data_IF_945771801463
#
_entry.id   IF_945771801463
#
_cell.length_a   1.000
_cell.length_b   1.000
_cell.length_c   1.000
_cell.angle_alpha   90.00
_cell.angle_beta   90.00
_cell.angle_gamma   90.00
#
_symmetry.space_group_name_H-M   'P 1'
#
loop_
_entity.id
_entity.type
_entity.pdbx_description
1 polymer ?
#
# COMPACT_ATOMS: atom_id res chain seq x y z
N UNK A 1 -1.38 5.99 -23.55
CA UNK A 1 -0.33 6.51 -22.24
C UNK A 1 1.16 5.46 -22.26
N UNK A 2 2.10 6.22 -22.44
CA UNK A 2 3.43 5.91 -22.82
C UNK A 2 4.03 5.08 -22.08
N UNK A 3 5.52 3.88 -22.03
CA UNK A 3 5.43 2.69 -21.09
C UNK A 3 5.98 3.60 -19.99
N UNK A 4 6.36 5.10 -20.60
CA UNK A 4 7.53 5.42 -18.85
C UNK A 4 6.11 5.26 -17.92
N UNK A 5 4.96 6.62 -17.63
CA UNK A 5 3.48 6.62 -17.01
C UNK A 5 3.42 5.33 -16.57
N UNK A 6 3.42 4.09 -17.56
CA UNK A 6 2.89 2.36 -16.44
C UNK A 6 4.35 2.38 -15.39
N UNK A 7 5.25 2.66 -15.86
CA UNK A 7 6.77 2.06 -15.09
C UNK A 7 6.65 3.23 -14.11
N UNK A 8 6.43 4.40 -13.84
CA UNK A 8 5.88 5.56 -12.99
C UNK A 8 4.79 4.87 -11.87
N UNK A 9 3.91 4.38 -12.55
CA UNK A 9 3.01 4.11 -11.30
C UNK A 9 2.99 2.39 -10.98
N UNK A 10 4.01 1.93 -11.71
CA UNK A 10 4.54 0.57 -10.96
C UNK A 10 5.24 0.86 -9.53
N UNK A 11 6.32 1.67 -9.87
CA UNK A 11 7.42 2.40 -8.80
C UNK A 11 7.01 3.10 -7.69
N UNK A 12 5.70 3.71 -7.91
CA UNK A 12 4.71 4.47 -7.29
C UNK A 12 4.30 3.33 -6.27
N UNK A 13 3.61 2.56 -6.43
CA UNK A 13 2.87 1.38 -6.22
C UNK A 13 3.87 0.42 -5.12
N UNK A 14 5.05 0.39 -5.39
CA UNK A 14 5.90 -0.85 -4.96
C UNK A 14 6.30 0.38 -3.52
N UNK A 15 6.70 1.69 -3.92
CA UNK A 15 7.20 2.40 -2.53
C UNK A 15 6.15 2.24 -1.52
N UNK A 16 4.84 2.55 -2.25
CA UNK A 16 3.75 2.58 -1.03
C UNK A 16 3.71 1.52 -0.39
N UNK A 17 3.72 0.30 -1.10
CA UNK A 17 3.75 -1.18 -0.55
C UNK A 17 4.39 -1.16 0.35
N UNK A 18 5.69 -1.02 0.32
CA UNK A 18 7.06 -1.36 1.56
C UNK A 18 6.55 -0.23 2.54
N UNK A 19 5.92 1.44 2.49
CA UNK A 19 5.47 1.56 3.48
C UNK A 19 4.18 0.99 4.25
N UNK A 20 3.28 0.53 3.25
CA UNK A 20 1.87 -0.30 3.96
C UNK A 20 2.55 -1.86 4.73
N UNK A 21 3.67 -2.29 4.53
CA UNK A 21 4.58 -3.59 4.88
C UNK A 21 4.73 -2.88 6.26
N UNK A 22 5.88 -2.30 6.12
CA UNK A 22 6.97 -1.69 7.50
C UNK A 22 5.33 -1.24 8.49
N UNK A 23 4.62 -0.26 8.63
CA UNK A 23 3.58 0.45 8.78
C UNK A 23 2.38 -0.50 9.73
N UNK A 24 2.43 -1.94 8.98
CA UNK A 24 1.29 -3.29 9.44
C UNK A 24 2.49 -3.44 10.06
N UNK A 25 3.56 -4.22 10.15
CA UNK A 25 4.73 -4.64 11.08
C UNK A 25 4.84 -4.37 12.64
N UNK A 26 4.95 -2.66 12.28
CA UNK A 26 4.80 -1.57 13.53
C UNK A 26 3.93 -2.02 14.42
N UNK A 27 2.62 -1.99 13.51
CA UNK A 27 1.21 -2.08 14.15
C UNK A 27 1.04 -3.24 14.39
N UNK A 28 1.62 -4.08 14.09
CA UNK A 28 1.24 -5.41 14.59
C UNK A 28 2.42 -5.73 15.87
N UNK A 29 3.47 -5.41 15.72
CA UNK A 29 4.14 -6.10 17.06
C UNK A 29 4.30 -4.97 18.30
N UNK A 30 3.73 -3.55 17.83
CA UNK A 30 3.49 -2.37 18.94
C UNK A 30 2.03 -2.94 19.65
N UNK A 31 2.08 -3.57 21.19
CA UNK A 31 1.37 -3.73 21.40
C UNK A 31 -0.09 -2.50 21.75
N UNK A 32 -1.74 -2.64 22.29
CA UNK A 32 -2.38 -1.63 22.72
C UNK A 32 -2.00 -1.33 23.83
N UNK A 33 -2.37 0.19 24.43
CA UNK A 33 -2.34 0.92 25.61
C UNK A 33 -2.33 0.12 26.94
N UNK A 34 -1.19 0.64 27.41
CA UNK A 34 -0.95 -0.39 28.61
C UNK A 34 -0.86 0.92 29.72
N UNK A 35 -2.22 1.63 30.20
CA UNK A 35 -2.23 2.54 31.22
C UNK A 35 -2.53 3.87 30.62
N UNK A 36 -1.81 4.88 31.03
CA UNK A 36 -2.13 6.48 30.42
C UNK A 36 -1.07 6.93 29.29
N UNK A 37 0.25 6.07 29.15
CA UNK A 37 0.66 6.49 28.26
C UNK A 37 0.81 5.48 27.24
N UNK A 38 0.50 6.16 25.82
CA UNK A 38 0.94 5.57 24.47
C UNK A 38 2.37 5.09 24.34
N UNK A 39 2.35 3.84 23.47
CA UNK A 39 3.79 3.38 22.93
C UNK A 39 4.30 4.11 22.22
N UNK A 40 5.14 5.37 22.08
CA UNK A 40 6.07 5.61 21.04
C UNK A 40 6.58 4.85 20.61
N UNK A 41 6.83 4.72 19.01
CA UNK A 41 7.56 4.40 17.70
C UNK A 41 7.97 5.49 16.61
N UNK A 42 9.38 5.65 16.70
CA UNK A 42 9.88 6.11 16.43
C UNK A 42 9.45 7.51 16.43
N UNK A 43 9.30 8.06 17.91
CA UNK A 43 8.43 9.13 18.09
C UNK A 43 7.02 9.99 17.73
N UNK A 44 6.49 8.62 17.24
CA UNK A 44 4.98 8.81 16.65
C UNK A 44 4.55 8.14 18.02
N UNK A 45 3.25 8.14 18.57
CA UNK A 45 2.10 7.27 18.85
C UNK A 45 1.85 6.19 18.21
N UNK A 46 1.28 4.90 18.49
CA UNK A 46 0.95 3.96 17.32
C UNK A 46 -0.54 4.34 17.02
N UNK A 47 -1.05 5.61 17.72
CA UNK A 47 -2.77 5.93 16.76
C UNK A 47 -1.81 6.64 15.63
N UNK A 48 -1.12 7.28 15.67
CA UNK A 48 -0.81 8.27 14.45
C UNK A 48 -0.20 7.19 13.28
N UNK A 49 0.70 5.99 13.83
CA UNK A 49 0.92 4.96 12.95
C UNK A 49 -0.25 4.22 11.85
N UNK A 50 -1.46 4.01 12.97
CA UNK A 50 -2.59 3.41 12.54
C UNK A 50 -3.52 4.60 11.59
N UNK A 51 -3.48 5.49 12.00
CA UNK A 51 -4.22 6.65 10.88
C UNK A 51 -3.20 6.65 9.74
N UNK A 52 -2.10 7.11 9.35
CA UNK A 52 -0.98 6.75 8.35
C UNK A 52 -0.63 5.03 7.60
N UNK A 53 -1.09 4.01 8.24
CA UNK A 53 -1.20 2.89 8.00
C UNK A 53 -2.73 3.23 6.88
N UNK A 54 -3.53 3.73 7.59
CA UNK A 54 -5.03 3.23 6.69
C UNK A 54 -5.06 4.30 5.54
N UNK A 55 -4.60 5.42 5.45
CA UNK A 55 -4.78 6.85 4.75
C UNK A 55 -3.78 6.32 3.12
N UNK A 56 -2.17 5.78 3.76
CA UNK A 56 -1.62 5.20 2.32
C UNK A 56 -2.24 3.80 1.80
N UNK A 57 -3.49 3.35 2.75
CA UNK A 57 -3.66 2.16 2.41
C UNK A 57 -4.56 2.46 0.98
N UNK A 58 -5.34 3.42 1.71
CA UNK A 58 -6.17 4.39 0.81
C UNK A 58 -6.16 4.74 -0.44
N UNK A 59 -4.69 5.02 -0.45
CA UNK A 59 -4.34 5.92 -1.54
C UNK A 59 -3.61 5.11 -2.32
N UNK A 60 -3.15 3.62 -2.17
CA UNK A 60 -2.73 2.21 -2.81
C UNK A 60 -3.84 2.02 -3.62
N UNK A 61 -4.77 1.86 -2.88
CA UNK A 61 -6.00 1.32 -3.61
C UNK A 61 -6.53 1.98 -4.95
N UNK A 62 -6.47 3.46 -4.94
CA UNK A 62 -6.62 4.31 -5.80
C UNK A 62 -5.82 3.73 -6.45
N UNK A 63 -4.97 4.03 -6.73
CA UNK A 63 -3.66 4.19 -7.44
C UNK A 63 -3.55 2.26 -8.10
N UNK A 64 -4.43 1.73 -7.40
CA UNK A 64 -4.18 0.46 -7.62
C UNK A 64 -4.96 0.26 -8.60
N UNK A 65 -6.53 0.49 -8.62
CA UNK A 65 -7.57 0.83 -9.61
C UNK A 65 -7.17 1.25 -10.77
N UNK A 66 -6.05 2.82 -10.72
CA UNK A 66 -5.62 3.53 -12.12
C UNK A 66 -4.84 2.01 -12.57
N UNK A 67 -3.60 1.64 -12.17
CA UNK A 67 -2.79 0.00 -12.58
C UNK A 67 -3.75 -0.52 -13.30
N UNK A 68 -4.97 -0.59 -12.73
CA UNK A 68 -5.37 -1.97 -13.61
C UNK A 68 -6.46 -1.68 -14.58
N UNK A 69 -6.65 -0.14 -14.73
CA UNK A 69 -7.19 0.19 -15.99
C UNK A 69 -6.20 0.41 -16.72
N UNK A 70 -5.11 0.97 -16.77
CA UNK A 70 -4.17 0.96 -17.50
C UNK A 70 -3.68 -0.31 -18.34
N UNK A 71 -3.59 -1.14 -17.28
CA UNK A 71 -3.18 -2.54 -17.79
C UNK A 71 -4.17 -3.20 -18.17
N UNK A 72 -5.66 -3.36 -18.21
CA UNK A 72 -6.71 -3.99 -18.61
C UNK A 72 -6.74 -4.74 -19.92
N UNK A 73 -5.84 -4.40 -21.15
CA UNK A 73 -5.60 -5.50 -21.95
C UNK A 73 -4.62 -6.14 -21.89
N UNK A 74 -3.37 -6.24 -21.43
CA UNK A 74 -2.55 -7.37 -20.76
C UNK A 74 -3.27 -8.00 -19.46
N UNK A 75 -3.78 -7.55 -19.05
CA UNK A 75 -4.66 -8.36 -17.88
C UNK A 75 -5.82 -9.40 -18.62
N UNK A 76 -6.33 -8.88 -19.56
CA UNK A 76 -7.47 -9.92 -20.02
C UNK A 76 -6.57 -10.82 -21.47
N UNK A 77 -5.43 -10.25 -21.47
CA UNK A 77 -4.02 -11.41 -22.21
C UNK A 77 -3.75 -12.35 -21.27
N UNK A 78 -3.40 -12.46 -20.04
CA UNK A 78 -2.86 -13.05 -19.31
C UNK A 78 -4.40 -14.07 -18.62
N UNK A 79 -5.62 -13.67 -18.32
CA UNK A 79 -6.42 -14.33 -18.35
C UNK A 79 -6.42 -15.46 -19.12
N UNK A 80 -6.79 -14.73 -20.66
CA UNK A 80 -6.66 -15.67 -21.66
C UNK A 80 -5.95 -16.86 -21.64
N UNK A 81 -4.83 -16.66 -21.18
CA UNK A 81 -3.49 -17.75 -21.47
C UNK A 81 -3.87 -18.87 -20.71
N UNK A 82 -4.30 -18.47 -19.20
CA UNK A 82 -4.62 -18.84 -18.09
C UNK A 82 -5.33 -20.41 -18.94
N UNK A 83 -6.40 -20.08 -19.37
CA UNK A 83 -7.52 -21.10 -20.02
C UNK A 83 -7.14 -21.87 -21.15
N UNK A 84 -5.91 -21.75 -21.89
CA UNK A 84 -5.38 -22.54 -23.09
C UNK A 84 -4.09 -23.47 -22.80
#
# INVERSE_FOLDING_TARGET
MGAKTRATIVFVLIALGLFQLISGLILYFTPGRHGYREVLVYGLEKHLWKEYHLYVGLIITAVAIIHFILNWKMFKHEIKALFK
#
